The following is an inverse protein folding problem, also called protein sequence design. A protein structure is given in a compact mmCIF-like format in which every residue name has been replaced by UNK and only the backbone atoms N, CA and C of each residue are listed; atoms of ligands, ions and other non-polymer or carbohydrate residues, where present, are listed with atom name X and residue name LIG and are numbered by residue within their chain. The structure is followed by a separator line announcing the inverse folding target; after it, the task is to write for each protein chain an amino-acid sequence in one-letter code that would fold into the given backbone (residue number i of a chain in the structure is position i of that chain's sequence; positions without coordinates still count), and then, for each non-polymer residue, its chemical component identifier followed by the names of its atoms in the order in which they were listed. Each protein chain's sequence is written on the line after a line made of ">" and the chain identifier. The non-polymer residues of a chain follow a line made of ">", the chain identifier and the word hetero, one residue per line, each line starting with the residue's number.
data_IF_728182328342
#
_entry.id   IF_728182328342
#
_cell.length_a   1.000
_cell.length_b   1.000
_cell.length_c   1.000
_cell.angle_alpha   90.00
_cell.angle_beta   90.00
_cell.angle_gamma   90.00
#
_symmetry.space_group_name_H-M   'P 1'
#
loop_
_entity.id
_entity.type
_entity.pdbx_description
1 polymer ?
#
# COMPACT_ATOMS: atom_id res chain seq x y z
N UNK A 1 -2.40 18.84 17.49
CA UNK A 1 -2.57 17.12 17.62
C UNK A 1 -1.08 16.63 16.66
N UNK A 2 -0.50 16.22 17.02
CA UNK A 2 1.02 15.36 16.07
C UNK A 2 0.26 14.25 15.42
N UNK A 3 0.72 13.80 14.21
CA UNK A 3 0.82 12.99 13.00
C UNK A 3 2.33 12.25 12.87
N UNK A 4 2.12 11.18 12.62
CA UNK A 4 2.74 10.80 11.89
C UNK A 4 2.50 9.54 11.02
N UNK A 5 2.71 9.87 9.25
CA UNK A 5 2.44 9.25 8.44
C UNK A 5 3.71 8.26 8.00
N UNK A 6 3.44 7.23 7.79
CA UNK A 6 4.40 5.83 8.03
C UNK A 6 3.93 5.38 6.64
N UNK A 7 4.77 5.25 5.34
CA UNK A 7 4.13 4.41 4.04
C UNK A 7 4.70 3.48 4.50
N UNK A 8 4.00 2.43 3.84
CA UNK A 8 4.14 0.93 4.28
C UNK A 8 4.40 0.32 2.80
N UNK A 9 4.81 -0.78 2.60
CA UNK A 9 4.86 -1.69 1.41
C UNK A 9 4.66 -3.22 1.46
N UNK A 10 4.46 -3.51 3.02
CA UNK A 10 4.54 -4.69 3.25
C UNK A 10 5.66 -5.80 3.03
N UNK A 11 6.78 -4.93 2.88
CA UNK A 11 8.20 -5.97 2.98
C UNK A 11 8.47 -6.43 4.30
N UNK A 12 9.53 -6.78 4.46
CA UNK A 12 10.05 -7.06 5.88
C UNK A 12 9.96 -6.66 6.77
N UNK A 13 11.11 -5.02 6.03
CA UNK A 13 11.44 -3.84 6.63
C UNK A 13 10.11 -3.21 7.65
N UNK A 14 8.97 -3.30 6.68
CA UNK A 14 7.55 -2.68 7.18
C UNK A 14 7.51 -2.80 8.69
N UNK A 15 7.64 -3.72 9.11
CA UNK A 15 7.52 -3.87 10.66
C UNK A 15 8.43 -3.35 11.56
N UNK A 16 9.68 -3.25 10.67
CA UNK A 16 10.97 -2.69 11.85
C UNK A 16 10.46 -1.24 11.59
N UNK A 17 9.90 -0.66 10.04
CA UNK A 17 10.02 1.31 10.60
C UNK A 17 8.48 1.36 11.26
N UNK A 18 7.55 0.38 11.54
CA UNK A 18 6.53 0.75 11.87
C UNK A 18 6.48 0.48 13.94
N UNK A 19 7.50 -0.01 14.07
CA UNK A 19 8.05 -0.07 15.25
C UNK A 19 8.61 1.07 16.09
N UNK A 20 10.08 1.81 14.91
CA UNK A 20 10.53 2.80 15.28
C UNK A 20 9.28 4.30 15.27
N UNK A 21 8.67 3.88 14.27
CA UNK A 21 7.11 5.40 14.79
C UNK A 21 6.18 4.73 15.68
N UNK A 22 5.88 3.74 16.18
CA UNK A 22 4.91 3.69 17.93
C UNK A 22 5.95 4.67 18.68
N UNK A 23 7.51 4.52 18.36
CA UNK A 23 8.30 4.48 19.98
C UNK A 23 8.26 5.84 20.14
N UNK A 24 8.18 6.63 18.74
CA UNK A 24 8.54 7.96 19.02
C UNK A 24 7.14 8.51 18.94
N UNK A 25 5.59 7.94 18.35
CA UNK A 25 4.58 8.27 18.95
C UNK A 25 4.31 8.27 19.81
N UNK A 26 4.44 7.45 21.04
CA UNK A 26 3.96 7.18 21.96
C UNK A 26 4.97 8.42 23.24
N UNK A 27 6.34 8.57 22.93
CA UNK A 27 6.75 10.00 23.57
C UNK A 27 6.28 11.14 23.35
N UNK A 28 5.88 11.52 21.89
CA UNK A 28 5.00 12.79 21.51
C UNK A 28 3.93 12.90 21.57
N UNK A 29 3.50 11.51 22.06
CA UNK A 29 1.74 11.44 21.86
C UNK A 29 1.28 11.88 20.54
N UNK A 30 1.70 11.67 19.87
CA UNK A 30 1.20 11.79 17.87
C UNK A 30 0.38 10.68 17.72
N UNK A 31 -0.28 10.79 16.97
CA UNK A 31 -1.35 9.10 16.08
C UNK A 31 -0.54 9.49 14.73
N UNK A 32 -0.73 7.86 14.51
CA UNK A 32 0.34 6.93 13.98
C UNK A 32 -0.84 6.62 12.35
N UNK A 33 -0.83 7.09 10.93
CA UNK A 33 -1.26 6.90 9.95
C UNK A 33 -0.50 5.82 9.19
N UNK A 34 -0.95 4.61 9.30
CA UNK A 34 0.08 3.83 8.03
C UNK A 34 -0.70 4.29 6.75
N UNK A 35 0.29 4.34 5.70
CA UNK A 35 -0.45 4.76 3.96
C UNK A 35 0.48 3.60 3.26
N UNK A 36 -0.14 3.06 2.31
CA UNK A 36 -0.11 2.36 1.29
C UNK A 36 -0.29 2.70 0.33
N UNK A 37 0.41 3.26 -1.13
CA UNK A 37 0.21 3.40 -2.51
C UNK A 37 0.44 2.11 -3.13
N UNK A 38 -0.40 1.98 -3.91
CA UNK A 38 -0.40 0.68 -4.75
C UNK A 38 -0.33 1.53 -6.92
N UNK A 39 0.10 0.69 -7.18
CA UNK A 39 -0.23 1.26 -8.84
C UNK A 39 -1.54 1.03 -9.03
N UNK A 40 -2.28 2.69 -9.31
CA UNK A 40 -3.79 1.74 -10.42
C UNK A 40 -3.35 1.29 -11.76
N UNK A 41 -3.30 0.25 -12.52
CA UNK A 41 -3.29 0.30 -14.17
C UNK A 41 -3.49 0.90 -14.51
N UNK A 42 -3.06 2.44 -15.37
CA UNK A 42 -3.42 3.05 -16.38
C UNK A 42 -3.36 2.18 -18.36
N UNK A 43 -4.32 2.14 -18.82
CA UNK A 43 -3.59 1.70 -20.19
C UNK A 43 -3.18 3.05 -21.00
N UNK A 44 -1.66 2.92 -21.13
CA UNK A 44 -0.78 3.66 -21.81
C UNK A 44 -1.06 3.17 -23.07
N UNK A 45 -1.50 4.14 -24.48
CA UNK A 45 -1.44 3.74 -25.69
C UNK A 45 0.11 3.54 -26.26
N UNK A 46 0.79 2.55 -25.86
CA UNK A 46 1.90 2.55 -26.38
C UNK A 46 1.87 1.90 -28.01
N UNK A 47 2.31 3.61 -28.73
CA UNK A 47 2.52 3.01 -30.35
C UNK A 47 3.47 1.95 -30.47
N UNK A 48 3.40 1.11 -30.56
CA UNK A 48 3.97 -0.53 -31.14
C UNK A 48 3.48 -1.02 -31.63
N UNK A 49 3.32 -0.96 -32.92
CA UNK A 49 2.73 -1.89 -34.12
C UNK A 49 1.93 -3.48 -34.15
N UNK A 50 2.71 -3.75 -32.81
CA UNK A 50 2.35 -4.82 -32.17
C UNK A 50 0.76 -4.88 -31.59
N UNK A 51 -0.34 -4.85 -31.19
CA UNK A 51 -1.55 -4.23 -30.45
C UNK A 51 -1.83 -5.11 -29.96
N UNK A 52 -1.35 -6.12 -29.07
CA UNK A 52 -2.48 -6.19 -27.87
C UNK A 52 -2.82 -5.15 -27.08
N UNK A 53 -4.27 -5.03 -27.20
CA UNK A 53 -4.73 -3.59 -26.75
C UNK A 53 -4.39 -3.61 -25.05
N UNK A 54 -3.57 -2.97 -24.43
CA UNK A 54 -3.39 -3.07 -23.20
C UNK A 54 -4.76 -2.18 -22.09
N UNK A 55 -5.84 -2.07 -23.06
CA UNK A 55 -7.11 -1.40 -22.36
C UNK A 55 -7.77 -3.40 -22.21
N UNK A 56 -7.21 -4.87 -23.27
CA UNK A 56 -7.84 -5.76 -22.53
C UNK A 56 -7.29 -6.50 -21.73
N UNK A 57 -6.10 -5.83 -21.17
CA UNK A 57 -5.25 -6.58 -20.27
C UNK A 57 -4.98 -5.41 -18.69
N UNK A 58 -6.15 -5.14 -18.71
CA UNK A 58 -6.64 -3.77 -17.17
C UNK A 58 -8.15 -4.16 -17.31
N UNK A 59 -8.73 -4.98 -17.00
CA UNK A 59 -10.18 -5.37 -16.31
C UNK A 59 -10.31 -4.89 -15.30
N UNK A 60 -11.97 -4.61 -14.81
CA UNK A 60 -12.03 -4.46 -13.70
C UNK A 60 -11.98 -5.54 -12.37
N UNK A 61 -11.59 -6.50 -12.72
CA UNK A 61 -11.35 -7.77 -11.55
C UNK A 61 -9.81 -7.28 -11.53
N UNK A 62 -9.09 -6.87 -12.26
CA UNK A 62 -7.63 -6.99 -12.15
C UNK A 62 -7.16 -6.33 -10.91
N UNK A 63 -8.09 -4.78 -11.41
CA UNK A 63 -8.06 -3.53 -10.45
C UNK A 63 -8.84 -3.67 -8.97
N UNK A 64 -9.73 -4.45 -9.18
CA UNK A 64 -10.44 -5.23 -7.45
C UNK A 64 -9.41 -6.07 -7.10
N UNK A 65 -8.77 -6.68 -7.75
CA UNK A 65 -7.66 -7.84 -6.86
C UNK A 65 -6.52 -7.07 -6.37
N UNK A 66 -6.14 -5.99 -6.93
CA UNK A 66 -5.22 -5.06 -6.44
C UNK A 66 -5.68 -4.40 -4.93
N UNK A 67 -6.69 -3.89 -5.50
CA UNK A 67 -7.03 -3.21 -3.88
C UNK A 67 -7.49 -4.09 -2.74
N UNK A 68 -8.22 -4.86 -3.05
CA UNK A 68 -8.44 -6.69 -2.22
C UNK A 68 -6.82 -7.16 -1.96
N UNK A 69 -6.07 -7.03 -2.73
CA UNK A 69 -4.36 -7.84 -2.19
C UNK A 69 -4.18 -6.46 -1.34
N UNK A 70 -4.00 -4.92 -1.39
CA UNK A 70 -3.89 -4.07 -0.47
C UNK A 70 -4.57 -4.10 0.73
N UNK A 71 -5.57 -4.11 0.46
CA UNK A 71 -6.30 -3.78 1.90
C UNK A 71 -5.98 -5.20 2.84
N UNK A 72 -6.35 -6.23 2.57
CA UNK A 72 -5.73 -7.41 2.90
C UNK A 72 -4.09 -7.37 3.80
N UNK A 73 -3.24 -6.64 2.93
CA UNK A 73 -1.92 -6.55 3.24
C UNK A 73 -2.06 -5.48 4.63
N UNK A 74 -2.75 -4.66 4.71
CA UNK A 74 -3.31 -3.56 5.69
C UNK A 74 -3.69 -4.27 7.00
N UNK A 75 -4.58 -4.87 6.46
CA UNK A 75 -5.26 -5.74 7.77
C UNK A 75 -4.02 -6.64 8.49
N UNK A 76 -3.66 -7.53 7.74
CA UNK A 76 -2.19 -8.45 8.10
C UNK A 76 -1.43 -7.41 8.94
N UNK A 77 -0.73 -6.92 8.29
CA UNK A 77 0.24 -5.33 9.06
C UNK A 77 -0.45 -4.96 10.43
N UNK A 78 -1.97 -4.67 10.37
CA UNK A 78 -2.27 -4.19 11.62
C UNK A 78 -2.40 -5.08 12.82
N UNK A 79 -3.17 -6.38 12.18
CA UNK A 79 -2.75 -7.38 13.34
C UNK A 79 -1.70 -8.23 13.71
N UNK A 80 -0.68 -8.06 13.03
CA UNK A 80 0.99 -8.07 13.13
C UNK A 80 1.16 -6.96 14.37
N UNK A 81 1.06 -5.77 14.48
CA UNK A 81 1.40 -4.93 14.99
C UNK A 81 0.51 -4.25 16.59
N UNK A 82 -1.07 -4.98 16.61
CA UNK A 82 -1.72 -5.25 17.63
C UNK A 82 -0.93 -6.47 18.44
N UNK A 83 -0.02 -7.08 18.12
CA UNK A 83 0.54 -8.33 19.19
C UNK A 83 1.42 -8.15 19.85
#
# INVERSE_FOLDING_TARGET
>A
MKKYLVPVDFSENTECACKYAIHFAEKEKAEIVLFHAYMYPIATADMTDDVVDSSTLITPEIMDSIEKAAKAGMLRLKNKLDK
#
